data_IF_096825628091
#
_entry.id   IF_096825628091
#
_cell.length_a   1.000
_cell.length_b   1.000
_cell.length_c   1.000
_cell.angle_alpha   90.00
_cell.angle_beta   90.00
_cell.angle_gamma   90.00
#
_symmetry.space_group_name_H-M   'P 1'
#
loop_
_entity.id
_entity.type
_entity.pdbx_description
1 polymer ?
#
# COMPACT_ATOMS: atom_id res chain seq x y z
N UNK A 1 9.13 8.70 -2.69
CA UNK A 1 8.23 7.33 -1.50
C UNK A 1 8.39 7.02 -0.61
N UNK A 2 9.43 6.40 0.30
CA UNK A 2 10.07 6.28 1.53
C UNK A 2 10.06 7.84 1.99
N UNK A 3 10.92 8.45 1.90
CA UNK A 3 10.87 10.20 2.22
C UNK A 3 10.03 11.06 2.51
N UNK A 4 9.21 11.02 1.08
CA UNK A 4 7.67 11.48 1.42
C UNK A 4 6.70 10.76 2.80
N UNK A 5 6.60 9.43 2.69
CA UNK A 5 6.38 9.13 4.28
C UNK A 5 6.69 9.37 5.23
N UNK A 6 8.16 9.58 5.33
CA UNK A 6 8.59 9.59 6.50
C UNK A 6 8.42 11.07 6.84
N UNK A 7 8.53 12.27 5.90
CA UNK A 7 8.55 13.48 5.76
C UNK A 7 6.84 14.10 6.70
N UNK A 8 5.75 13.34 5.98
CA UNK A 8 4.62 13.23 6.61
C UNK A 8 4.10 12.59 8.22
N UNK A 9 4.74 11.68 8.59
CA UNK A 9 5.22 10.96 9.39
C UNK A 9 5.35 11.63 10.42
N UNK A 10 6.36 12.85 10.53
CA UNK A 10 7.15 13.83 11.32
C UNK A 10 6.37 15.45 11.49
N UNK A 11 5.16 15.24 10.69
CA UNK A 11 4.73 16.41 10.84
C UNK A 11 3.74 16.25 11.99
N UNK A 12 3.46 17.10 12.79
CA UNK A 12 2.50 17.51 14.01
C UNK A 12 1.11 17.31 13.22
N UNK A 13 0.56 16.60 12.65
CA UNK A 13 -0.67 16.48 11.63
C UNK A 13 -1.91 16.58 13.27
N UNK A 14 -2.67 17.86 13.72
CA UNK A 14 -4.06 17.33 14.27
C UNK A 14 -4.89 16.65 13.72
N UNK A 15 -5.06 15.18 13.85
CA UNK A 15 -5.84 14.63 12.94
C UNK A 15 -7.42 14.63 13.87
N UNK A 16 -8.07 14.89 12.60
CA UNK A 16 -10.17 14.94 12.78
C UNK A 16 -10.86 14.31 12.78
N UNK A 17 -10.08 13.42 11.82
CA UNK A 17 -11.14 12.01 11.42
C UNK A 17 -10.90 10.79 12.10
N UNK A 18 -11.20 9.93 13.08
CA UNK A 18 -10.19 8.85 13.24
C UNK A 18 -11.16 7.55 12.95
N UNK A 19 -12.23 7.90 12.35
CA UNK A 19 -12.99 6.38 11.89
C UNK A 19 -12.75 6.20 10.10
N UNK A 20 -12.05 5.46 9.83
CA UNK A 20 -12.25 4.87 8.08
C UNK A 20 -13.69 4.70 7.23
N UNK A 21 -14.58 4.64 7.98
CA UNK A 21 -16.19 4.85 7.45
C UNK A 21 -16.61 6.11 7.37
N UNK A 22 -16.08 7.30 8.23
CA UNK A 22 -16.91 8.42 8.16
C UNK A 22 -16.05 9.18 7.42
N UNK A 23 -15.40 9.26 6.98
CA UNK A 23 -14.38 10.55 6.26
C UNK A 23 -15.67 10.74 5.21
N UNK A 24 -15.14 12.14 5.00
CA UNK A 24 -16.19 12.82 4.21
C UNK A 24 -15.95 12.19 2.49
N UNK A 25 -17.18 12.60 1.47
CA UNK A 25 -16.95 12.06 0.44
C UNK A 25 -15.91 12.72 -0.33
N UNK A 26 -15.28 13.94 -0.29
CA UNK A 26 -14.36 14.77 -0.98
C UNK A 26 -12.83 14.42 -0.45
N UNK A 27 -13.01 13.58 0.71
CA UNK A 27 -11.63 12.96 1.20
C UNK A 27 -11.25 11.69 0.91
N UNK A 28 -12.81 10.55 0.51
CA UNK A 28 -12.58 9.25 -0.10
C UNK A 28 -12.29 9.55 -1.67
N UNK A 29 -12.74 10.65 -2.26
CA UNK A 29 -12.38 10.92 -3.87
C UNK A 29 -10.80 11.52 -3.80
N UNK A 30 -10.80 12.45 -3.49
CA UNK A 30 -8.66 12.74 -3.53
C UNK A 30 -8.10 11.70 -2.73
N UNK A 31 -8.26 11.08 -1.93
CA UNK A 31 -7.84 9.74 -1.64
C UNK A 31 -7.33 8.86 -2.68
N UNK A 32 -9.04 8.48 -3.63
CA UNK A 32 -8.82 7.81 -4.50
C UNK A 32 -7.99 8.39 -5.64
N UNK A 33 -7.84 9.75 -5.73
CA UNK A 33 -6.89 10.66 -6.94
C UNK A 33 -5.31 10.27 -6.62
N UNK A 34 -4.88 10.75 -5.70
CA UNK A 34 -3.32 10.28 -5.00
C UNK A 34 -2.93 8.92 -5.48
N UNK A 35 -4.30 7.97 -4.97
CA UNK A 35 -3.93 6.52 -5.50
C UNK A 35 -3.22 6.10 -6.54
N UNK A 36 -3.78 7.10 -7.67
CA UNK A 36 -2.93 6.86 -9.61
C UNK A 36 -1.71 7.64 -9.41
N UNK A 37 -1.43 8.30 -8.53
CA UNK A 37 0.15 8.25 -7.84
C UNK A 37 1.28 6.99 -7.97
N UNK A 38 0.12 5.42 -7.59
CA UNK A 38 0.54 4.35 -7.27
C UNK A 38 0.90 3.69 -9.01
N UNK A 39 0.63 4.72 -9.63
CA UNK A 39 0.18 3.86 -11.18
C UNK A 39 1.98 3.83 -11.89
N UNK A 40 2.74 4.81 -10.90
CA UNK A 40 4.25 4.65 -10.81
C UNK A 40 4.92 3.47 -10.78
N UNK A 41 5.88 2.58 -11.07
CA UNK A 41 6.28 1.31 -10.71
C UNK A 41 7.10 2.11 -9.41
N UNK A 42 7.29 1.23 -7.94
CA UNK A 42 8.00 1.61 -7.17
C UNK A 42 7.36 2.36 -6.10
N UNK A 43 6.18 3.32 -6.28
CA UNK A 43 5.00 4.26 -5.57
C UNK A 43 4.65 2.72 -5.18
N UNK A 44 4.64 2.98 -3.73
CA UNK A 44 3.18 1.91 -2.47
C UNK A 44 1.95 2.32 -3.03
N UNK A 45 1.10 1.80 -3.21
CA UNK A 45 -0.34 1.93 -3.52
C UNK A 45 -0.93 2.13 -2.21
N UNK A 46 -0.45 1.70 -0.95
CA UNK A 46 -1.06 1.92 0.19
C UNK A 46 -0.02 2.70 1.00
N UNK A 47 1.03 3.23 0.47
CA UNK A 47 1.83 4.75 1.14
C UNK A 47 1.24 5.71 0.12
N UNK A 48 0.86 5.44 -0.70
CA UNK A 48 0.07 6.80 -1.57
C UNK A 48 -1.13 7.14 -1.19
N UNK A 49 -2.03 6.04 -0.56
CA UNK A 49 -3.38 6.66 0.14
C UNK A 49 -3.27 7.15 1.45
N UNK A 50 -2.16 5.89 2.12
CA UNK A 50 -2.34 6.45 4.14
C UNK A 50 -1.46 7.92 4.13
N UNK A 51 -0.54 8.51 2.94
CA UNK A 51 -0.08 9.68 3.27
C UNK A 51 -0.81 11.00 2.55
N UNK A 52 -1.80 10.65 1.65
CA UNK A 52 -2.87 11.61 1.27
C UNK A 52 -3.86 11.28 2.50
N UNK A 53 -4.83 10.57 2.94
CA UNK A 53 -5.31 10.47 3.71
C UNK A 53 -4.94 11.24 5.35
N UNK A 54 -3.67 11.18 5.32
CA UNK A 54 -3.14 11.62 6.72
C UNK A 54 -3.05 13.16 6.57
N UNK A 55 -2.93 13.48 5.27
CA UNK A 55 -2.46 14.97 4.84
C UNK A 55 -3.95 15.72 4.85
N UNK A 56 -5.49 15.16 4.48
CA UNK A 56 -6.12 15.37 4.37
C UNK A 56 -6.90 15.63 5.74
N UNK A 57 -6.38 14.64 6.92
CA UNK A 57 -6.93 14.81 8.19
C UNK A 57 -7.15 13.39 9.24
N UNK A 58 -6.75 12.55 8.68
CA UNK A 58 -6.69 11.55 9.04
C UNK A 58 -6.01 10.79 10.13
N UNK A 59 -6.17 10.49 11.45
CA UNK A 59 -5.01 9.24 12.28
C UNK A 59 -4.42 8.35 11.27
N UNK A 60 -3.07 7.92 12.39
CA UNK A 60 -2.49 6.75 10.88
C UNK A 60 -3.32 5.47 11.39
N UNK A 61 -4.21 5.33 12.02
CA UNK A 61 -5.17 4.20 12.12
C UNK A 61 -5.96 4.34 11.10
N UNK A 62 -6.92 5.16 11.21
CA UNK A 62 -7.96 5.20 10.30
C UNK A 62 -7.05 5.55 8.29
N UNK A 63 -6.58 5.99 8.43
CA UNK A 63 -5.30 6.34 7.11
C UNK A 63 -5.06 4.87 6.67
N UNK A 64 -4.57 3.68 7.31
CA UNK A 64 -4.27 2.43 7.17
C UNK A 64 -5.51 1.40 6.49
N UNK A 65 -6.30 1.73 7.34
CA UNK A 65 -8.00 1.08 7.53
C UNK A 65 -8.41 1.22 5.98
N UNK A 66 -8.51 2.49 5.79
CA UNK A 66 -9.25 2.48 4.46
C UNK A 66 -8.13 2.78 3.18
N UNK A 67 -7.04 2.84 3.43
CA UNK A 67 -5.83 2.14 2.26
C UNK A 67 -6.13 0.83 2.49
N UNK A 68 -6.53 -0.05 3.13
CA UNK A 68 -7.15 -1.66 3.16
C UNK A 68 -8.38 -1.87 2.60
N UNK A 69 -9.41 -1.07 2.98
CA UNK A 69 -10.63 -1.28 2.16
C UNK A 69 -10.44 -0.40 0.55
N UNK A 70 -9.42 0.09 0.62
CA UNK A 70 -9.40 0.71 -0.92
C UNK A 70 -9.09 -0.41 -1.65
N UNK A 71 -8.11 -1.17 -0.95
CA UNK A 71 -7.06 -1.92 -1.67
C UNK A 71 -8.02 -3.75 -2.40
N UNK A 72 -9.41 -3.85 -1.77
CA UNK A 72 -10.32 -4.72 -2.22
C UNK A 72 -10.63 -4.68 -3.62
N UNK A 73 -11.18 -3.31 -3.94
CA UNK A 73 -11.92 -3.59 -5.36
C UNK A 73 -10.67 -3.29 -6.37
N UNK A 74 -9.65 -2.37 -5.80
CA UNK A 74 -8.29 -2.13 -6.95
C UNK A 74 -7.69 -3.24 -6.95
N UNK A 75 -7.40 -3.79 -5.84
CA UNK A 75 -6.27 -5.25 -6.67
C UNK A 75 -7.20 -5.90 -7.52
N UNK A 76 -8.48 -5.94 -6.76
CA UNK A 76 -8.90 -7.40 -7.38
C UNK A 76 -9.59 -7.20 -8.71
N UNK A 77 -9.64 -5.83 -9.14
CA UNK A 77 -9.90 -5.40 -10.53
C UNK A 77 -8.67 -5.47 -11.53
N UNK A 78 -7.08 -5.06 -10.29
CA UNK A 78 -6.22 -5.36 -10.89
C UNK A 78 -5.69 -6.67 -11.46
N UNK A 79 -6.23 -7.97 -10.45
CA UNK A 79 -5.58 -9.03 -10.71
C UNK A 79 -6.36 -9.68 -12.11
N UNK A 80 -7.78 -9.85 -11.94
CA UNK A 80 -8.82 -9.75 -12.48
C UNK A 80 -8.88 -9.32 -14.41
N UNK A 81 -7.97 -8.27 -14.05
CA UNK A 81 -7.52 -7.99 -15.32
C UNK A 81 -5.91 -8.69 -15.80
N UNK A 82 -5.27 -8.22 -15.16
CA UNK A 82 -3.77 -9.51 -15.48
C UNK A 82 -3.97 -11.01 -16.23
N UNK A 83 -4.99 -11.18 -15.17
CA UNK A 83 -5.43 -12.71 -15.55
C UNK A 83 -5.99 -13.08 -16.73
N UNK A 84 -7.03 -12.10 -17.23
CA UNK A 84 -7.35 -11.91 -18.84
C UNK A 84 -6.57 -11.84 -19.38
N UNK A 85 -5.55 -10.46 -19.58
CA UNK A 85 -4.63 -10.81 -20.77
C UNK A 85 -3.70 -12.03 -20.26
N UNK A 86 -2.99 -12.25 -19.62
CA UNK A 86 -2.33 -13.34 -19.51
C UNK A 86 -3.08 -15.07 -19.53
N UNK A 87 -3.78 -14.70 -19.97
CA UNK A 87 -5.00 -16.06 -20.06
C UNK A 87 -4.25 -17.17 -21.19
N UNK A 88 -3.52 -16.27 -22.05
CA UNK A 88 -2.75 -17.31 -23.18
C UNK A 88 -1.74 -17.88 -23.04
N UNK A 89 -1.04 -17.97 -21.82
CA UNK A 89 0.55 -18.03 -21.25
C UNK A 89 -0.50 -19.31 -20.28
N UNK A 90 -1.45 -19.02 -19.82
CA UNK A 90 -1.74 -20.07 -18.47
C UNK A 90 -1.50 -21.51 -18.96
N UNK A 91 -0.88 -22.30 -18.27
CA UNK A 91 -0.34 -24.10 -18.34
C UNK A 91 -0.98 -23.92 -16.83
N UNK A 92 -1.31 -25.29 -16.71
CA UNK A 92 -1.62 -26.26 -15.64
C UNK A 92 -0.41 -25.92 -14.62
N UNK A 93 0.42 -26.10 -14.73
CA UNK A 93 1.59 -25.64 -13.76
C UNK A 93 1.92 -24.65 -13.40
N UNK A 94 1.31 -23.54 -13.95
CA UNK A 94 1.25 -22.24 -13.55
C UNK A 94 0.27 -22.00 -12.46
N UNK A 95 -1.60 -22.55 -13.17
CA UNK A 95 -2.30 -23.01 -12.18
C UNK A 95 -1.84 -23.09 -10.61
N UNK A 96 -1.48 -24.01 -10.43
CA UNK A 96 -0.53 -24.84 -9.12
C UNK A 96 -0.28 -23.84 -8.69
N UNK A 97 0.49 -23.04 -9.53
CA UNK A 97 2.20 -22.48 -8.59
C UNK A 97 1.03 -20.89 -7.63
N UNK A 98 -0.02 -20.72 -9.18
CA UNK A 98 -0.36 -19.32 -8.40
C UNK A 98 -2.07 -19.39 -7.22
N UNK A 99 -2.22 -20.90 -7.25
CA UNK A 99 -2.46 -21.30 -6.38
C UNK A 99 -2.02 -21.58 -5.19
N UNK A 100 -0.96 -22.10 -4.76
CA UNK A 100 -0.10 -22.00 -3.76
C UNK A 100 0.48 -20.52 -3.19
N UNK A 101 0.82 -19.52 -3.85
CA UNK A 101 1.36 -18.49 -3.96
C UNK A 101 -0.14 -17.73 -3.25
N UNK A 102 -1.70 -17.70 -4.07
CA UNK A 102 -2.48 -17.15 -3.35
C UNK A 102 -2.56 -17.63 -1.76
N UNK A 103 -2.54 -19.06 -1.33
CA UNK A 103 -3.43 -19.80 -0.40
C UNK A 103 -1.95 -19.25 0.93
N UNK A 104 -0.68 -19.43 0.61
CA UNK A 104 0.29 -18.86 1.47
C UNK A 104 0.20 -16.88 1.91
N UNK A 105 0.15 -16.07 0.59
CA UNK A 105 -0.22 -14.80 0.62
C UNK A 105 -1.06 -14.62 1.52
N UNK A 106 -2.56 -15.22 1.50
CA UNK A 106 -3.88 -15.33 2.00
C UNK A 106 -3.77 -15.26 4.13
N UNK A 107 -2.58 -16.52 4.15
CA UNK A 107 -2.64 -16.50 5.30
C UNK A 107 -1.64 -15.49 5.77
N UNK A 108 -0.48 -15.26 5.49
CA UNK A 108 0.10 -14.43 5.44
C UNK A 108 -0.33 -12.54 5.91
N UNK A 109 -1.40 -12.17 4.82
CA UNK A 109 -1.92 -11.04 5.10
C UNK A 109 -2.98 -11.46 6.34
N UNK A 110 -3.92 -12.32 6.03
CA UNK A 110 -4.41 -12.57 7.72
C UNK A 110 -3.26 -12.35 8.65
N UNK A 111 -2.51 -12.91 9.15
CA UNK A 111 -1.50 -12.49 10.13
C UNK A 111 -1.28 -11.09 10.21
N UNK A 112 -0.83 -10.72 9.23
CA UNK A 112 0.28 -9.29 9.15
C UNK A 112 -0.71 -8.23 9.23
N UNK A 113 -2.12 -7.84 8.55
CA UNK A 113 -2.84 -6.71 8.95
C UNK A 113 -3.20 -6.25 9.79
N UNK A 114 -3.40 -6.92 11.06
CA UNK A 114 -3.94 -6.51 12.55
C UNK A 114 -2.66 -6.60 13.30
N UNK A 115 -1.65 -7.13 13.41
CA UNK A 115 -0.05 -6.75 13.73
C UNK A 115 0.38 -5.43 13.32
N UNK A 116 0.01 -4.96 12.00
CA UNK A 116 1.06 -3.76 11.13
C UNK A 116 -0.46 -2.98 11.86
N UNK A 117 -1.48 -2.81 11.21
CA UNK A 117 -2.11 -1.86 12.22
C UNK A 117 -1.76 -1.25 13.94
N UNK A 118 -1.72 -2.22 14.69
CA UNK A 118 -1.46 -2.26 15.74
C UNK A 118 0.18 -1.57 15.79
N UNK A 119 1.17 -1.64 15.22
CA UNK A 119 2.45 -1.54 15.22
C UNK A 119 2.31 0.08 14.54
N UNK A 120 1.87 0.14 13.32
CA UNK A 120 2.10 1.70 13.00
C UNK A 120 1.01 2.68 13.99
N UNK A 121 0.29 2.36 14.62
CA UNK A 121 -0.82 2.98 15.69
C UNK A 121 0.31 3.30 16.73
N UNK A 122 1.15 2.70 17.25
CA UNK A 122 2.17 2.61 18.03
C UNK A 122 3.03 3.55 18.10
N UNK A 123 3.64 3.07 16.64
CA UNK A 123 5.49 3.37 16.49
C UNK A 123 5.50 4.22 15.10
N UNK A 124 4.33 4.65 14.84
CA UNK A 124 3.98 5.16 12.91
C UNK A 124 5.02 4.99 11.82
N UNK A 125 5.27 5.17 10.68
CA UNK A 125 5.80 5.05 9.61
C UNK A 125 7.28 4.80 9.43
N UNK A 126 7.94 5.61 10.07
CA UNK A 126 9.09 5.81 10.30
C UNK A 126 10.14 4.66 10.14
N UNK A 127 9.67 3.26 10.59
CA UNK A 127 10.54 2.00 9.88
C UNK A 127 10.58 1.50 8.63
N UNK A 128 9.54 1.48 8.12
CA UNK A 128 8.85 1.49 7.10
C UNK A 128 9.64 2.35 6.03
N UNK A 129 9.03 3.63 5.97
CA UNK A 129 10.23 4.83 5.33
C UNK A 129 11.64 4.59 5.21
N UNK A 130 12.45 4.05 6.28
CA UNK A 130 13.56 3.96 5.80
C UNK A 130 14.06 2.62 4.98
N UNK A 131 13.25 1.74 5.73
CA UNK A 131 13.39 0.19 4.95
C UNK A 131 13.28 0.63 3.32
N UNK A 132 12.20 1.38 2.91
CA UNK A 132 11.78 1.76 1.57
C UNK A 132 13.19 2.62 1.00
N UNK A 133 13.60 3.64 2.05
CA UNK A 133 14.64 4.19 1.37
C UNK A 133 16.22 3.37 0.85
N UNK A 134 16.19 2.80 1.90
CA UNK A 134 17.31 1.81 2.28
C UNK A 134 17.12 0.57 0.43
N UNK A 135 16.13 0.37 0.49
CA UNK A 135 15.95 -0.84 -0.72
C UNK A 135 15.75 -0.13 -1.54
N UNK A 136 15.13 0.49 -1.32
CA UNK A 136 14.95 2.04 -3.33
C UNK A 136 16.47 2.14 -3.67
N UNK A 137 17.58 2.58 -2.90
CA UNK A 137 19.16 3.03 -2.81
C UNK A 137 19.92 1.67 -3.43
N UNK A 138 19.40 0.39 -2.59
CA UNK A 138 20.14 -0.52 -3.01
C UNK A 138 20.00 -1.44 -4.65
N UNK A 139 18.45 -0.97 -4.49
CA UNK A 139 18.16 -1.18 -5.96
C UNK A 139 18.62 -0.38 -7.23
N UNK A 140 18.53 0.89 -6.64
CA UNK A 140 19.49 1.92 -7.67
C UNK A 140 20.61 1.36 -7.67
N UNK A 141 21.60 0.88 -6.92
CA UNK A 141 23.01 0.80 -6.59
C UNK A 141 23.08 -0.38 -7.83
N UNK A 142 22.05 -1.35 -7.61
CA UNK A 142 22.43 -2.66 -8.11
C UNK A 142 22.13 -2.61 -9.60
N UNK A 143 21.17 -1.69 -10.03
CA UNK A 143 20.93 -1.35 -11.38
C UNK A 143 21.73 -0.51 -11.96
N UNK A 144 23.02 0.13 -11.25
CA UNK A 144 23.79 0.87 -11.78
C UNK A 144 25.26 0.00 -12.05
N UNK A 145 25.48 -0.93 -11.26
CA UNK A 145 26.45 -1.86 -10.83
C UNK A 145 25.88 -2.73 -12.44
N UNK A 146 24.79 -3.31 -12.41
CA UNK A 146 24.26 -4.21 -13.85
C UNK A 146 24.82 -3.69 -15.06
N UNK A 147 24.66 -3.93 -15.70
CA UNK A 147 24.92 -4.06 -17.27
C UNK A 147 23.27 -3.69 -17.59
#
# INVERSE_FOLDING_TARGET
GGAILLWVDQLDLQPRDHDATLFSLPMYFYIGCAQCLAMIPGVSRSGASIVAAMLLGADKRSAAEFSFFLAIPTMIGAFAYDLYKGRGEMTMDHGVLVAIGFAVSFITAAIVVKTFLDYVTRHGFVLFAWWRVIVGTLGLIALAMGK
#
